data_IF_783243147859
#
_entry.id   IF_783243147859
#
_cell.length_a   1.000
_cell.length_b   1.000
_cell.length_c   1.000
_cell.angle_alpha   90.00
_cell.angle_beta   90.00
_cell.angle_gamma   90.00
#
_symmetry.space_group_name_H-M   'P 1'
#
loop_
_entity.id
_entity.type
_entity.pdbx_description
1 polymer ?
#
# COMPACT_ATOMS: atom_id res chain seq x y z
N UNK A 1 -20.89 -49.46 24.88
CA UNK A 1 -20.08 -48.12 26.02
C UNK A 1 -19.46 -47.56 25.73
N UNK A 2 -20.21 -46.39 25.20
CA UNK A 2 -19.41 -45.32 24.40
C UNK A 2 -18.74 -44.51 25.49
N UNK A 3 -17.54 -44.50 25.41
CA UNK A 3 -16.16 -42.92 26.25
C UNK A 3 -16.62 -41.90 25.71
N UNK A 4 -17.40 -40.86 27.20
CA UNK A 4 -17.32 -39.73 26.85
C UNK A 4 -15.63 -39.26 26.50
N UNK A 5 -15.48 -37.91 25.42
CA UNK A 5 -14.05 -37.00 25.77
C UNK A 5 -15.01 -36.08 26.41
N UNK A 6 -14.25 -35.50 27.35
CA UNK A 6 -14.11 -33.95 27.91
C UNK A 6 -14.24 -33.17 26.95
N UNK A 7 -15.44 -32.42 26.69
CA UNK A 7 -15.47 -31.14 26.45
C UNK A 7 -14.45 -30.09 26.35
N UNK A 8 -13.72 -29.42 25.89
CA UNK A 8 -12.62 -28.35 25.73
C UNK A 8 -13.48 -27.26 26.89
N UNK A 9 -12.16 -26.83 28.22
CA UNK A 9 -12.34 -25.61 28.62
C UNK A 9 -12.81 -24.56 28.27
N UNK A 10 -14.09 -24.00 29.11
CA UNK A 10 -14.76 -22.98 28.95
C UNK A 10 -13.40 -21.92 29.43
N UNK A 11 -12.93 -20.73 28.76
CA UNK A 11 -12.10 -19.79 28.90
C UNK A 11 -13.13 -18.33 29.70
N UNK A 12 -13.02 -18.77 31.15
CA UNK A 12 -14.19 -17.92 32.03
C UNK A 12 -13.27 -16.85 32.03
N UNK A 13 -13.47 -15.92 31.16
CA UNK A 13 -13.14 -14.39 30.78
C UNK A 13 -13.72 -13.29 32.45
N UNK A 14 -12.82 -13.43 33.54
CA UNK A 14 -13.12 -12.52 34.26
C UNK A 14 -12.57 -11.13 34.19
N UNK A 15 -13.25 -10.68 33.80
CA UNK A 15 -13.14 -9.42 33.32
C UNK A 15 -13.20 -8.20 34.39
N UNK A 16 -11.40 -7.68 34.60
CA UNK A 16 -11.87 -7.13 35.70
C UNK A 16 -12.86 -5.96 35.54
N UNK A 17 -13.05 -4.87 36.38
CA UNK A 17 -14.28 -4.06 36.58
C UNK A 17 -13.33 -2.60 35.72
N UNK A 18 -13.80 -2.40 34.73
CA UNK A 18 -13.12 -1.02 33.95
C UNK A 18 -12.75 0.05 35.01
N UNK A 19 -11.35 0.95 34.37
CA UNK A 19 -10.83 1.94 35.54
C UNK A 19 -12.43 3.33 35.13
N UNK A 20 -11.69 3.82 36.37
CA UNK A 20 -12.32 5.28 35.86
C UNK A 20 -11.99 5.86 34.59
N UNK A 21 -11.24 5.83 33.96
CA UNK A 21 -11.31 6.75 32.79
C UNK A 21 -11.81 5.77 32.01
N UNK A 22 -11.83 4.74 31.21
CA UNK A 22 -12.53 4.15 30.74
C UNK A 22 -13.51 4.26 30.83
N UNK A 23 -14.61 4.08 32.62
CA UNK A 23 -16.05 4.12 32.43
C UNK A 23 -16.10 5.99 31.78
N UNK A 24 -15.31 6.58 32.34
CA UNK A 24 -15.68 8.15 31.22
C UNK A 24 -15.98 8.62 30.05
N UNK A 25 -14.70 7.38 29.19
CA UNK A 25 -14.77 7.54 27.67
C UNK A 25 -15.41 6.85 26.76
N UNK A 26 -16.11 5.50 27.42
CA UNK A 26 -17.24 4.46 26.85
C UNK A 26 -18.22 5.02 26.09
N UNK A 27 -18.69 6.19 27.30
CA UNK A 27 -20.13 6.64 26.85
C UNK A 27 -20.22 8.09 25.77
N UNK A 28 -18.96 8.54 25.86
CA UNK A 28 -18.41 9.32 24.84
C UNK A 28 -18.07 8.65 23.10
N UNK A 29 -17.45 7.90 23.61
CA UNK A 29 -17.11 6.83 22.14
C UNK A 29 -18.89 6.45 21.50
N UNK A 30 -19.37 5.67 22.33
CA UNK A 30 -20.56 4.99 22.01
C UNK A 30 -21.67 6.24 21.16
N UNK A 31 -21.22 7.43 21.86
CA UNK A 31 -22.36 8.46 21.23
C UNK A 31 -21.79 9.03 19.86
N UNK A 32 -20.51 8.66 20.05
CA UNK A 32 -19.98 8.96 18.51
C UNK A 32 -20.58 8.49 16.97
N UNK A 33 -20.01 6.92 17.82
CA UNK A 33 -20.10 5.80 16.60
C UNK A 33 -21.62 5.83 16.63
N UNK A 34 -22.32 6.27 17.13
CA UNK A 34 -23.94 6.29 16.94
C UNK A 34 -24.23 7.34 16.06
N UNK A 35 -23.63 7.83 15.26
CA UNK A 35 -23.75 9.12 13.76
C UNK A 35 -23.43 8.43 13.52
N UNK A 36 -22.77 7.45 12.94
CA UNK A 36 -22.10 6.77 11.69
C UNK A 36 -23.28 6.68 10.89
N UNK A 37 -22.89 7.30 9.59
CA UNK A 37 -24.12 7.31 8.62
C UNK A 37 -23.75 5.76 7.42
N UNK A 38 -24.86 5.74 6.70
CA UNK A 38 -24.51 3.99 5.97
C UNK A 38 -23.94 2.98 6.34
N UNK A 39 -24.32 2.61 7.52
CA UNK A 39 -24.73 1.32 8.07
C UNK A 39 -24.52 1.28 9.24
N UNK A 40 -24.47 0.42 10.02
CA UNK A 40 -24.56 0.03 11.63
C UNK A 40 -23.16 -0.82 11.88
N UNK A 41 -22.86 -0.52 13.36
CA UNK A 41 -21.81 -1.04 14.00
C UNK A 41 -22.47 -1.41 15.39
N UNK A 42 -22.43 -3.35 15.53
CA UNK A 42 -23.00 -3.66 16.47
C UNK A 42 -21.50 -3.79 17.28
N UNK A 43 -21.65 -3.38 18.82
CA UNK A 43 -20.50 -3.50 19.72
C UNK A 43 -21.43 -4.46 20.76
N UNK A 44 -20.37 -5.57 20.86
CA UNK A 44 -20.35 -6.76 21.97
C UNK A 44 -19.48 -6.63 22.95
N UNK A 45 -19.61 -7.00 24.08
CA UNK A 45 -18.43 -6.55 25.22
C UNK A 45 -19.47 -7.50 26.38
N UNK A 46 -18.58 -8.38 26.82
CA UNK A 46 -19.73 -8.75 27.50
C UNK A 46 -20.58 -9.62 27.49
N UNK A 47 -21.70 -9.31 28.25
CA UNK A 47 -23.23 -9.43 28.06
C UNK A 47 -23.61 -8.14 26.85
N UNK A 48 -23.08 -7.09 27.29
CA UNK A 48 -23.69 -6.19 26.74
C UNK A 48 -24.07 -5.45 24.70
N UNK A 49 -24.40 -5.67 24.39
CA UNK A 49 -25.07 -5.31 23.14
C UNK A 49 -25.52 -3.83 22.56
N UNK A 50 -24.87 -2.98 21.62
CA UNK A 50 -25.00 -1.71 21.76
C UNK A 50 -25.21 -1.84 20.06
N UNK A 51 -26.32 -1.51 19.04
CA UNK A 51 -26.33 -1.10 18.01
C UNK A 51 -26.19 -0.08 17.73
N UNK A 52 -24.89 0.77 16.94
CA UNK A 52 -25.17 2.31 16.57
C UNK A 52 -25.02 2.41 15.26
N UNK A 53 -25.73 3.80 14.75
CA UNK A 53 -25.19 4.64 13.13
C UNK A 53 -26.87 4.28 12.99
N UNK A 54 -27.21 5.19 11.81
CA UNK A 54 -28.42 5.46 11.44
C UNK A 54 -28.69 4.37 10.53
N UNK A 55 -28.29 3.13 10.24
CA UNK A 55 -28.26 1.97 9.53
C UNK A 55 -27.80 1.83 8.02
N UNK A 56 -28.34 1.05 7.28
CA UNK A 56 -27.57 0.70 5.50
C UNK A 56 -27.09 -0.44 5.62
N UNK A 57 -26.37 0.06 4.31
CA UNK A 57 -26.21 -1.19 3.27
C UNK A 57 -24.71 -2.26 4.67
N UNK A 58 -23.97 -1.25 5.09
CA UNK A 58 -22.75 -1.63 6.21
C UNK A 58 -23.62 -2.03 6.98
N UNK A 59 -23.54 -3.63 7.53
CA UNK A 59 -23.12 -3.65 9.30
C UNK A 59 -22.58 -4.52 9.42
N UNK A 60 -21.91 -4.46 10.58
CA UNK A 60 -20.58 -4.87 10.73
C UNK A 60 -20.69 -5.13 12.42
N UNK A 61 -20.00 -6.16 12.77
CA UNK A 61 -20.43 -6.81 14.30
C UNK A 61 -18.18 -6.16 15.26
N UNK A 62 -18.26 -5.69 15.60
CA UNK A 62 -17.29 -5.55 16.60
C UNK A 62 -17.33 -5.66 17.75
N UNK A 63 -16.32 -6.86 18.62
CA UNK A 63 -15.84 -6.99 19.78
C UNK A 63 -15.44 -6.63 20.64
N UNK A 64 -15.58 -6.15 21.88
CA UNK A 64 -14.10 -5.84 22.68
C UNK A 64 -13.98 -7.01 23.97
N UNK A 65 -13.20 -7.40 23.62
CA UNK A 65 -12.45 -8.18 24.62
C UNK A 65 -11.62 -7.82 25.66
N UNK A 66 -11.38 -6.91 25.71
CA UNK A 66 -10.80 -5.89 26.75
C UNK A 66 -11.26 -4.46 26.74
N UNK A 67 -11.76 -3.77 27.63
CA UNK A 67 -12.19 -2.53 27.99
C UNK A 67 -11.05 -1.59 28.14
N UNK A 68 -10.23 -1.79 28.05
CA UNK A 68 -9.08 -1.25 27.82
C UNK A 68 -8.75 -0.25 26.08
N UNK A 69 -9.49 -1.20 25.46
CA UNK A 69 -9.68 -0.81 23.91
C UNK A 69 -10.36 0.81 24.40
N UNK A 70 -11.31 0.77 24.80
CA UNK A 70 -12.20 2.11 24.77
C UNK A 70 -11.10 3.63 25.01
N UNK A 71 -10.31 3.54 25.87
CA UNK A 71 -9.40 4.55 26.59
C UNK A 71 -8.10 4.32 25.51
N UNK A 72 -7.89 3.81 24.85
CA UNK A 72 -6.70 4.03 24.14
C UNK A 72 -7.46 4.11 22.86
N UNK A 73 -8.66 3.71 22.00
CA UNK A 73 -8.96 4.48 20.90
C UNK A 73 -9.34 6.20 21.49
N UNK A 74 -9.44 6.58 22.46
CA UNK A 74 -10.45 7.81 22.83
C UNK A 74 -8.62 8.47 23.06
N UNK A 75 -8.00 7.78 23.28
CA UNK A 75 -6.60 8.95 23.68
C UNK A 75 -5.66 9.28 22.54
N UNK A 76 -5.51 7.30 21.57
CA UNK A 76 -4.29 7.59 20.53
C UNK A 76 -4.63 7.35 19.42
N UNK A 77 -6.52 7.74 18.84
CA UNK A 77 -6.74 7.90 17.85
C UNK A 77 -6.87 6.79 17.07
N UNK A 78 -6.38 6.62 15.81
CA UNK A 78 -6.59 5.36 14.76
C UNK A 78 -5.26 4.41 14.95
N UNK A 79 -4.53 5.02 15.16
CA UNK A 79 -2.91 3.92 15.60
C UNK A 79 -3.22 3.54 16.69
N UNK A 80 -3.52 3.64 18.04
CA UNK A 80 -4.03 3.05 19.18
C UNK A 80 -5.06 2.23 19.04
N UNK A 81 -6.00 2.76 17.77
CA UNK A 81 -7.35 1.72 17.76
C UNK A 81 -6.49 0.23 16.71
N UNK A 82 -5.50 0.48 15.86
CA UNK A 82 -5.24 -0.54 15.28
C UNK A 82 -3.92 -1.32 16.45
N UNK A 83 -3.38 -0.43 17.32
CA UNK A 83 -2.76 -1.68 18.11
C UNK A 83 -3.59 -2.12 19.27
N UNK A 84 -4.70 -1.89 19.51
CA UNK A 84 -5.09 -2.46 20.04
C UNK A 84 -6.26 -3.87 19.28
N UNK A 85 -5.99 -3.77 17.91
CA UNK A 85 -6.87 -4.78 17.36
C UNK A 85 -5.23 -6.20 17.38
N UNK A 86 -4.04 -5.55 16.98
CA UNK A 86 -3.01 -6.51 17.35
C UNK A 86 -2.39 -7.18 18.43
N UNK A 87 -3.40 -5.90 19.62
CA UNK A 87 -2.95 -6.87 20.72
C UNK A 87 -4.44 -7.89 21.32
N UNK A 88 -4.84 -8.04 20.32
CA UNK A 88 -6.12 -8.82 20.83
C UNK A 88 -7.26 -7.91 21.79
N UNK A 89 -7.48 -6.60 21.69
CA UNK A 89 -7.84 -6.23 23.11
C UNK A 89 -9.54 -5.68 22.18
N UNK A 90 -9.53 -5.68 20.59
CA UNK A 90 -10.89 -6.29 20.13
C UNK A 90 -10.52 -6.92 18.64
N UNK A 91 -11.95 -6.95 18.43
CA UNK A 91 -12.17 -7.80 17.13
C UNK A 91 -12.82 -7.67 15.96
N UNK A 92 -13.39 -7.85 14.94
CA UNK A 92 -14.61 -7.89 13.94
C UNK A 92 -14.66 -8.95 13.29
N UNK A 93 -15.91 -9.24 12.62
CA UNK A 93 -16.63 -10.03 11.78
C UNK A 93 -16.19 -9.35 10.37
N UNK A 94 -15.96 -8.32 9.89
CA UNK A 94 -15.59 -8.12 8.84
C UNK A 94 -14.92 -6.62 9.17
N UNK A 95 -13.06 -6.86 9.05
CA UNK A 95 -12.40 -6.03 8.80
C UNK A 95 -12.41 -5.06 8.01
N UNK A 96 -12.63 -5.11 6.55
CA UNK A 96 -12.65 -4.62 5.20
C UNK A 96 -14.08 -3.66 5.69
N UNK A 97 -15.26 -4.29 5.83
CA UNK A 97 -16.43 -3.21 5.76
C UNK A 97 -16.22 -2.50 7.34
N UNK A 98 -15.82 -2.60 8.41
CA UNK A 98 -15.61 -1.97 9.30
C UNK A 98 -14.61 -0.71 9.08
N UNK A 99 -13.58 -0.65 8.23
CA UNK A 99 -12.74 0.27 7.62
C UNK A 99 -13.48 0.83 6.36
N UNK A 100 -14.66 0.55 5.63
CA UNK A 100 -15.41 0.86 4.48
C UNK A 100 -16.34 1.62 5.34
N UNK A 101 -16.73 1.56 6.33
CA UNK A 101 -17.60 2.11 7.29
C UNK A 101 -17.04 3.66 7.86
N UNK A 102 -16.10 3.50 8.43
CA UNK A 102 -15.48 4.43 9.19
C UNK A 102 -14.92 5.37 7.92
N UNK A 103 -14.40 4.95 6.92
CA UNK A 103 -14.16 5.52 5.63
C UNK A 103 -15.52 6.41 4.92
N UNK A 104 -16.16 6.13 4.83
CA UNK A 104 -17.75 6.77 4.23
C UNK A 104 -18.36 7.78 5.48
N UNK A 105 -17.60 7.41 6.51
CA UNK A 105 -17.99 8.80 7.50
C UNK A 105 -16.92 9.93 8.12
N UNK A 106 -15.76 9.70 7.25
CA UNK A 106 -14.16 10.44 7.39
C UNK A 106 -14.58 11.40 7.97
N UNK A 107 -15.56 12.66 6.96
CA UNK A 107 -15.55 13.70 7.43
C UNK A 107 -15.99 14.41 9.13
N UNK A 108 -16.79 13.44 9.07
CA UNK A 108 -17.54 13.43 10.87
C UNK A 108 -16.99 12.82 11.50
N UNK A 109 -16.23 11.88 11.31
CA UNK A 109 -14.88 11.03 12.29
C UNK A 109 -13.81 11.89 12.57
N UNK A 110 -13.16 12.68 11.40
CA UNK A 110 -11.89 13.39 11.62
C UNK A 110 -12.71 14.59 12.70
N UNK A 111 -13.74 15.08 12.27
CA UNK A 111 -13.90 16.43 13.25
C UNK A 111 -13.87 16.13 14.64
N UNK A 112 -14.67 14.92 14.57
CA UNK A 112 -15.25 14.91 16.15
C UNK A 112 -13.99 14.13 17.29
N UNK A 113 -13.11 13.39 16.86
CA UNK A 113 -12.12 12.62 17.44
C UNK A 113 -10.97 13.49 17.78
N UNK A 114 -11.02 14.88 17.05
CA UNK A 114 -9.68 15.95 17.42
C UNK A 114 -10.02 17.23 18.20
N UNK A 115 -11.08 16.73 18.73
CA UNK A 115 -11.39 18.12 19.98
C UNK A 115 -10.58 17.63 20.77
N UNK A 116 -9.18 18.16 21.35
CA UNK A 116 -8.94 18.50 22.57
C UNK A 116 -7.52 17.89 22.99
N UNK A 117 -7.29 16.65 23.24
CA UNK A 117 -6.26 16.25 23.51
C UNK A 117 -4.72 15.40 23.06
N UNK A 118 -5.55 15.20 21.79
CA UNK A 118 -4.99 14.88 20.96
C UNK A 118 -3.41 15.59 19.98
N UNK A 119 -2.92 16.74 20.77
CA UNK A 119 -2.16 17.73 20.52
C UNK A 119 -0.74 16.77 20.69
N UNK A 120 0.05 16.58 22.15
CA UNK A 120 1.02 16.11 22.51
C UNK A 120 1.23 14.81 21.43
N UNK A 121 0.63 14.17 21.00
CA UNK A 121 0.89 12.56 20.79
C UNK A 121 0.90 12.66 19.24
N UNK A 122 0.07 14.17 18.66
CA UNK A 122 0.32 14.77 17.58
C UNK A 122 1.84 15.21 17.27
N UNK A 123 2.45 15.70 18.23
CA UNK A 123 3.96 16.39 18.16
C UNK A 123 4.75 14.90 18.06
N UNK A 124 4.46 14.21 19.09
CA UNK A 124 5.26 12.88 19.84
C UNK A 124 5.76 12.24 17.88
N UNK A 125 4.68 12.17 17.08
CA UNK A 125 4.14 11.50 16.12
C UNK A 125 4.97 12.11 15.04
N UNK A 126 4.51 13.33 14.62
CA UNK A 126 5.16 14.34 14.06
C UNK A 126 6.64 14.40 14.27
N UNK A 127 7.40 14.36 15.51
CA UNK A 127 8.99 13.99 15.64
C UNK A 127 9.25 12.74 14.95
N UNK A 128 8.57 11.65 15.17
CA UNK A 128 8.98 10.11 14.94
C UNK A 128 8.69 10.48 13.09
N UNK A 129 8.02 10.98 12.67
CA UNK A 129 7.79 11.22 11.23
C UNK A 129 9.22 12.01 10.12
N UNK A 130 9.58 13.20 10.90
CA UNK A 130 10.59 13.97 11.24
C UNK A 130 11.90 12.93 10.78
N UNK A 131 11.85 11.64 11.89
CA UNK A 131 13.07 11.07 11.91
C UNK A 131 13.23 10.10 11.01
N UNK A 132 11.74 9.54 10.07
CA UNK A 132 11.81 8.75 9.33
C UNK A 132 12.04 9.07 7.70
N UNK A 133 12.49 10.23 7.16
CA UNK A 133 12.59 11.13 6.47
C UNK A 133 13.74 9.65 5.04
N UNK A 134 13.57 9.76 4.05
CA UNK A 134 13.80 9.64 2.94
C UNK A 134 14.58 10.09 2.11
N UNK A 135 16.07 10.66 2.98
CA UNK A 135 17.46 10.85 3.01
C UNK A 135 18.15 9.75 1.99
N UNK A 136 19.43 9.88 1.21
CA UNK A 136 20.09 8.88 0.84
C UNK A 136 20.19 8.02 1.73
N UNK A 137 20.83 8.32 2.69
CA UNK A 137 21.09 7.09 4.19
C UNK A 137 19.13 6.85 4.96
N UNK A 138 18.53 7.31 4.66
CA UNK A 138 17.36 6.77 5.16
C UNK A 138 16.34 6.16 4.21
N UNK A 139 16.61 6.48 2.95
CA UNK A 139 16.20 5.03 2.27
C UNK A 139 16.56 4.00 2.27
N UNK A 140 17.76 3.87 2.75
CA UNK A 140 18.33 1.96 2.85
C UNK A 140 18.21 1.71 3.98
N UNK A 141 17.79 2.75 5.10
CA UNK A 141 17.54 2.01 6.05
C UNK A 141 15.91 1.99 6.39
N UNK A 142 14.91 2.63 5.38
CA UNK A 142 14.02 2.00 5.69
C UNK A 142 13.16 0.96 4.91
N UNK A 143 14.09 0.74 3.48
CA UNK A 143 13.74 -0.06 3.13
C UNK A 143 14.34 -1.33 2.97
N UNK A 144 15.72 -1.47 4.20
CA UNK A 144 15.92 -2.04 5.13
C UNK A 144 15.00 -2.76 6.07
N UNK A 145 14.61 -2.06 6.94
CA UNK A 145 13.58 -2.51 8.03
C UNK A 145 12.49 -2.63 7.58
N UNK A 146 12.04 -2.20 6.11
CA UNK A 146 10.59 -3.13 5.66
C UNK A 146 10.59 -4.16 5.37
N UNK A 147 11.67 -4.76 3.80
CA UNK A 147 12.09 -6.03 3.68
C UNK A 147 12.83 -6.74 4.78
N UNK A 148 13.57 -6.42 5.61
CA UNK A 148 13.51 -7.41 6.92
C UNK A 148 12.85 -8.34 7.18
N UNK A 149 11.46 -8.43 6.41
CA UNK A 149 10.48 -9.27 6.18
C UNK A 149 11.06 -10.29 5.27
N UNK A 150 11.58 -11.08 5.33
CA UNK A 150 12.18 -11.84 4.54
C UNK A 150 11.22 -12.67 3.15
N UNK A 151 11.90 -12.78 2.35
CA UNK A 151 11.36 -13.52 0.94
C UNK A 151 10.57 -14.58 1.33
N UNK A 152 10.72 -15.19 1.93
CA UNK A 152 10.41 -16.23 2.35
C UNK A 152 8.70 -16.04 3.18
N UNK A 153 8.33 -14.92 3.55
CA UNK A 153 6.93 -14.37 3.91
C UNK A 153 6.05 -14.24 2.72
N UNK A 154 6.73 -12.99 1.72
CA UNK A 154 5.91 -12.47 0.57
C UNK A 154 5.79 -13.89 -0.40
N UNK A 155 6.27 -14.84 -0.45
CA UNK A 155 6.46 -15.39 -1.68
C UNK A 155 4.84 -16.66 -1.11
N UNK A 156 4.52 -16.60 0.03
CA UNK A 156 3.14 -17.31 0.29
C UNK A 156 1.90 -16.39 -0.15
N UNK A 157 1.63 -15.07 -0.36
CA UNK A 157 1.18 -14.65 -1.22
C UNK A 157 1.03 -13.09 -2.13
N UNK A 158 1.81 -13.47 -2.54
CA UNK A 158 1.97 -12.60 -3.55
C UNK A 158 2.01 -13.76 -5.23
N UNK A 159 2.08 -12.59 -6.42
CA UNK A 159 1.86 -14.28 -7.53
C UNK A 159 2.94 -15.10 -7.79
N UNK A 160 2.94 -16.25 -8.21
CA UNK A 160 3.81 -17.05 -8.16
C UNK A 160 5.16 -16.87 -9.59
N UNK A 161 4.56 -15.96 -10.44
CA UNK A 161 5.20 -15.88 -11.67
C UNK A 161 6.18 -14.69 -11.70
N UNK A 162 5.80 -13.47 -10.99
CA UNK A 162 6.67 -12.03 -11.06
C UNK A 162 7.31 -11.71 -9.79
N UNK A 163 6.22 -12.19 -8.70
CA UNK A 163 6.52 -11.64 -7.37
C UNK A 163 6.07 -10.41 -7.14
N UNK A 164 5.30 -10.02 -8.03
CA UNK A 164 4.73 -7.99 -7.75
C UNK A 164 4.07 -8.01 -6.62
N UNK A 165 4.62 -7.29 -5.29
CA UNK A 165 4.55 -6.44 -4.59
C UNK A 165 3.63 -5.50 -4.86
N UNK A 166 2.76 -4.76 -5.88
CA UNK A 166 2.32 -3.74 -6.47
C UNK A 166 0.60 -4.30 -6.69
N UNK A 167 -0.36 -3.01 -7.08
CA UNK A 167 -1.44 -3.16 -7.68
C UNK A 167 -1.34 -4.57 -9.06
N UNK A 168 -1.95 -5.22 -9.60
CA UNK A 168 -2.15 -5.80 -10.49
C UNK A 168 -3.34 -5.05 -10.74
N UNK A 169 -3.50 -5.44 -12.26
CA UNK A 169 -4.72 -5.06 -13.23
C UNK A 169 -5.72 -6.22 -14.12
N UNK A 170 -6.49 -6.64 -13.29
CA UNK A 170 -7.77 -7.73 -13.48
C UNK A 170 -8.12 -7.43 -14.93
N UNK A 171 -8.03 -8.28 -15.71
CA UNK A 171 -8.41 -8.31 -17.44
C UNK A 171 -9.81 -8.55 -17.52
N UNK A 172 -10.44 -9.39 -16.39
CA UNK A 172 -11.75 -9.82 -15.75
C UNK A 172 -11.93 -10.30 -14.38
N UNK A 173 -13.38 -9.71 -13.76
CA UNK A 173 -13.30 -9.47 -12.70
C UNK A 173 -13.00 -11.30 -12.07
N UNK A 174 -13.01 -12.47 -12.72
CA UNK A 174 -12.75 -13.96 -12.32
C UNK A 174 -10.67 -13.93 -12.47
N UNK A 175 -10.45 -13.19 -12.70
CA UNK A 175 -8.96 -13.48 -13.56
C UNK A 175 -8.01 -13.91 -12.25
N UNK A 176 -7.22 -14.59 -11.99
CA UNK A 176 -6.16 -15.09 -11.04
C UNK A 176 -5.23 -13.95 -10.43
N UNK A 177 -4.61 -13.97 -9.59
CA UNK A 177 -3.93 -12.87 -9.24
C UNK A 177 -2.19 -13.09 -10.00
N UNK A 178 -2.15 -14.13 -10.46
CA UNK A 178 -1.23 -14.57 -11.88
C UNK A 178 -1.46 -14.02 -13.18
N UNK A 179 -2.41 -13.99 -13.70
CA UNK A 179 -2.82 -13.56 -15.30
C UNK A 179 -3.12 -11.65 -14.64
N UNK A 180 -3.55 -11.67 -13.45
CA UNK A 180 -3.67 -10.41 -13.19
C UNK A 180 -2.34 -9.09 -13.12
N UNK A 181 -1.29 -9.62 -12.68
CA UNK A 181 -0.13 -9.38 -12.11
C UNK A 181 0.86 -9.25 -14.09
N UNK A 182 0.42 -10.42 -14.68
CA UNK A 182 0.85 -10.18 -16.14
C UNK A 182 0.31 -9.52 -16.84
N UNK A 183 -0.72 -9.51 -16.89
CA UNK A 183 -1.91 -8.04 -17.86
C UNK A 183 -0.83 -6.73 -17.71
N UNK A 184 -1.34 -6.62 -15.93
CA UNK A 184 -0.56 -5.42 -15.81
C UNK A 184 0.68 -4.83 -16.21
N UNK A 185 2.02 -5.76 -16.25
CA UNK A 185 2.93 -6.05 -17.06
C UNK A 185 3.19 -5.87 -18.26
N UNK A 186 2.09 -6.08 -18.72
CA UNK A 186 1.69 -5.95 -20.75
C UNK A 186 1.25 -4.67 -20.77
N UNK A 187 0.32 -3.97 -20.34
CA UNK A 187 0.00 -2.67 -19.97
C UNK A 187 0.80 -1.75 -20.32
N UNK A 188 1.77 -1.61 -19.20
CA UNK A 188 2.55 -1.01 -19.35
C UNK A 188 3.90 -1.49 -20.03
N UNK A 189 3.93 -2.22 -20.58
CA UNK A 189 5.01 -2.31 -22.06
C UNK A 189 4.16 -1.41 -22.95
N UNK A 190 2.93 -1.86 -23.14
CA UNK A 190 1.94 -1.79 -24.36
C UNK A 190 1.71 0.34 -24.22
N UNK A 191 2.16 0.71 -23.08
CA UNK A 191 1.75 2.76 -22.54
C UNK A 191 3.29 2.72 -23.46
N UNK A 192 4.04 2.06 -22.98
CA UNK A 192 5.97 2.52 -23.30
C UNK A 192 6.36 2.12 -25.34
N UNK A 193 5.28 1.34 -25.53
CA UNK A 193 5.43 1.05 -27.42
C UNK A 193 6.88 -0.23 -26.66
N UNK A 194 6.88 -1.02 -26.27
CA UNK A 194 8.27 -1.57 -25.81
C UNK A 194 8.59 -2.14 -26.18
N UNK A 195 9.80 -2.71 -27.28
CA UNK A 195 10.35 -3.32 -28.22
C UNK A 195 11.46 -3.70 -28.42
N UNK A 196 12.17 -4.46 -29.10
CA UNK A 196 13.54 -4.82 -29.18
C UNK A 196 14.85 -4.23 -29.00
N UNK A 197 14.64 -3.40 -29.69
CA UNK A 197 15.16 -2.00 -30.22
C UNK A 197 15.60 -1.28 -28.90
N UNK A 198 14.41 -0.90 -27.61
CA UNK A 198 14.50 -0.04 -26.58
C UNK A 198 16.01 -0.92 -25.71
N UNK A 199 15.90 0.44 -25.09
CA UNK A 199 16.65 -0.07 -23.67
C UNK A 199 15.71 1.02 -22.17
N UNK A 200 15.11 -0.33 -21.45
CA UNK A 200 14.29 -0.09 -20.40
C UNK A 200 15.52 0.44 -19.35
N UNK A 201 15.22 1.51 -18.85
CA UNK A 201 15.39 1.47 -17.15
C UNK A 201 14.07 1.14 -16.55
N UNK A 202 14.21 0.25 -14.96
CA UNK A 202 13.34 -0.32 -13.99
C UNK A 202 13.72 0.82 -12.87
N UNK A 203 13.17 1.61 -11.94
CA UNK A 203 13.08 1.90 -10.94
C UNK A 203 12.41 1.14 -10.10
N UNK A 204 13.45 0.22 -9.20
CA UNK A 204 12.59 -0.65 -8.03
C UNK A 204 12.37 -1.84 -8.41
N UNK A 205 13.67 -3.01 -8.62
CA UNK A 205 13.65 -3.96 -8.93
C UNK A 205 12.84 -4.94 -8.81
N UNK A 206 12.61 -5.29 -7.02
CA UNK A 206 11.52 -5.87 -6.45
C UNK A 206 12.37 -7.29 -7.06
N UNK A 207 11.27 -8.10 -7.07
CA UNK A 207 12.04 -9.74 -7.08
C UNK A 207 12.07 -10.27 -8.44
N UNK A 208 12.65 -8.37 -8.93
CA UNK A 208 13.36 -8.70 -10.69
C UNK A 208 11.67 -9.69 -11.90
N UNK A 209 10.91 -9.70 -11.42
CA UNK A 209 9.85 -9.88 -11.96
C UNK A 209 9.10 -8.96 -13.71
N UNK A 210 9.29 -8.18 -13.49
CA UNK A 210 9.00 -6.78 -14.27
C UNK A 210 10.09 -6.75 -15.38
N UNK A 211 11.56 -6.73 -14.59
CA UNK A 211 12.78 -6.56 -15.65
C UNK A 211 12.93 -8.26 -16.40
N UNK A 212 12.99 -9.33 -16.12
CA UNK A 212 12.87 -10.39 -16.46
C UNK A 212 11.73 -10.90 -17.49
N UNK A 213 10.34 -10.02 -17.22
CA UNK A 213 9.45 -10.57 -18.36
C UNK A 213 9.97 -9.48 -19.39
N UNK A 214 9.77 -8.01 -18.80
CA UNK A 214 10.04 -7.49 -20.22
C UNK A 214 11.71 -7.94 -21.31
N UNK A 215 12.62 -8.40 -20.74
CA UNK A 215 13.39 -8.95 -21.64
C UNK A 215 13.20 -10.48 -21.96
N UNK A 216 12.25 -10.92 -21.71
CA UNK A 216 12.01 -12.61 -22.05
C UNK A 216 10.93 -12.04 -23.35
N UNK A 217 9.56 -11.10 -22.81
CA UNK A 217 8.57 -10.94 -24.23
C UNK A 217 8.75 -9.64 -24.85
N UNK A 218 9.10 -9.07 -24.82
CA UNK A 218 9.84 -8.14 -25.61
C UNK A 218 11.01 -7.69 -26.51
N UNK A 219 12.14 -8.47 -25.90
CA UNK A 219 13.36 -8.62 -26.55
C UNK A 219 14.20 -7.20 -26.29
N UNK A 220 13.92 -6.70 -25.54
CA UNK A 220 14.76 -5.18 -25.30
C UNK A 220 15.83 -5.72 -24.03
N UNK A 221 16.50 -4.15 -23.60
CA UNK A 221 17.86 -4.22 -23.01
C UNK A 221 17.23 -3.83 -21.49
N UNK A 222 17.39 -4.57 -20.90
CA UNK A 222 17.25 -3.49 -19.32
C UNK A 222 18.05 -3.53 -18.39
N UNK A 223 18.10 -2.11 -17.82
CA UNK A 223 18.57 -2.06 -16.67
C UNK A 223 17.73 -2.11 -15.30
N UNK A 224 17.66 -2.47 -14.52
CA UNK A 224 17.26 -2.60 -13.22
C UNK A 224 17.88 -2.32 -12.11
N UNK A 225 17.21 -1.14 -11.06
CA UNK A 225 18.30 -1.13 -9.76
C UNK A 225 17.48 -0.94 -8.55
N UNK A 226 17.99 -1.44 -7.52
CA UNK A 226 17.25 -1.77 -6.09
C UNK A 226 18.57 -0.92 -5.37
N UNK A 227 18.46 -1.05 -4.01
CA UNK A 227 19.10 -0.58 -2.99
C UNK A 227 18.99 -1.25 -1.58
N UNK A 228 18.20 -2.54 -1.97
CA UNK A 228 17.97 -3.66 -1.14
C UNK A 228 19.20 -4.79 -1.49
N UNK A 229 19.56 -5.51 -0.49
CA UNK A 229 20.81 -6.51 -0.33
C UNK A 229 20.01 -7.63 -0.63
N UNK A 230 18.97 -8.11 -0.12
CA UNK A 230 18.47 -9.12 -0.40
C UNK A 230 17.47 -9.37 -1.92
N UNK A 231 17.07 -8.17 -2.43
CA UNK A 231 16.68 -8.49 -3.38
C UNK A 231 17.47 -8.20 -4.85
N UNK A 232 18.31 -7.46 -4.28
CA UNK A 232 19.45 -7.38 -5.52
C UNK A 232 20.07 -9.23 -5.28
N UNK A 233 20.42 -9.87 -4.37
CA UNK A 233 20.69 -11.33 -4.52
C UNK A 233 19.81 -12.48 -4.92
N UNK A 234 18.21 -11.83 -4.38
CA UNK A 234 17.40 -12.69 -5.27
C UNK A 234 16.85 -12.95 -6.62
N UNK A 235 17.18 -11.32 -7.48
CA UNK A 235 17.29 -11.25 -8.55
C UNK A 235 18.20 -11.52 -9.25
N UNK A 236 19.32 -11.82 -8.75
CA UNK A 236 20.92 -11.71 -9.52
C UNK A 236 20.32 -13.18 -9.77
N UNK A 237 20.21 -14.28 -8.49
CA UNK A 237 20.21 -15.46 -8.80
C UNK A 237 18.74 -16.13 -10.45
N UNK A 238 17.46 -15.42 -10.28
CA UNK A 238 16.80 -15.52 -11.42
C UNK A 238 16.82 -15.16 -12.26
N UNK A 239 17.82 -14.04 -12.79
CA UNK A 239 18.27 -13.73 -14.00
C UNK A 239 18.97 -14.58 -14.50
N UNK A 240 20.12 -15.22 -13.82
CA UNK A 240 21.16 -16.47 -14.59
C UNK A 240 20.34 -17.25 -14.23
N UNK A 241 19.09 -17.89 -13.46
CA UNK A 241 18.81 -19.37 -13.86
C UNK A 241 17.38 -18.68 -15.27
N UNK A 242 17.15 -17.98 -15.66
CA UNK A 242 16.78 -17.20 -16.76
C UNK A 242 17.53 -17.16 -18.09
N UNK A 243 19.12 -17.31 -18.59
CA UNK A 243 19.97 -16.73 -18.75
C UNK A 243 19.88 -15.29 -19.46
N UNK A 244 19.59 -14.06 -18.75
CA UNK A 244 18.79 -13.20 -19.60
C UNK A 244 20.58 -12.30 -19.25
N UNK A 245 21.53 -12.83 -18.39
CA UNK A 245 22.28 -11.63 -18.02
C UNK A 245 23.18 -10.90 -19.19
N UNK A 246 22.97 -11.52 -20.80
CA UNK A 246 23.52 -10.29 -21.85
C UNK A 246 22.62 -9.60 -22.47
N UNK A 247 21.01 -9.41 -21.03
CA UNK A 247 20.11 -8.51 -21.70
C UNK A 247 19.64 -7.94 -20.36
N UNK A 248 19.69 -8.10 -19.09
CA UNK A 248 19.50 -7.62 -17.92
C UNK A 248 20.54 -7.16 -17.02
N UNK A 249 21.10 -5.59 -16.82
CA UNK A 249 22.06 -5.16 -16.36
C UNK A 249 21.49 -4.80 -14.72
N UNK A 250 21.47 -5.87 -14.00
CA UNK A 250 21.28 -5.16 -12.19
C UNK A 250 22.26 -4.31 -11.77
N UNK A 251 21.75 -3.52 -10.91
CA UNK A 251 22.49 -2.59 -10.26
C UNK A 251 21.86 -2.25 -9.19
N UNK A 252 23.32 -2.34 -7.92
CA UNK A 252 22.57 -2.05 -6.45
C UNK A 252 22.94 -0.73 -6.37
N UNK A 253 22.52 0.64 -6.59
CA UNK A 253 22.73 2.02 -6.41
C UNK A 253 20.49 2.96 -6.50
N UNK A 254 21.30 4.17 -5.62
CA UNK A 254 20.49 4.57 -5.24
C UNK A 254 19.70 5.18 -7.27
N UNK A 255 18.78 5.62 -7.40
CA UNK A 255 18.20 6.10 -8.55
C UNK A 255 18.66 7.33 -8.71
N UNK A 256 18.80 8.07 -7.47
CA UNK A 256 19.02 9.73 -7.99
C UNK A 256 20.99 9.36 -8.37
N UNK A 257 21.60 8.56 -8.29
CA UNK A 257 22.75 8.39 -8.85
C UNK A 257 23.33 7.53 -9.78
N UNK A 258 21.86 6.95 -10.47
CA UNK A 258 22.16 6.68 -11.73
C UNK A 258 22.78 7.70 -13.10
N UNK A 259 23.48 7.26 -13.89
CA UNK A 259 23.95 7.85 -15.39
C UNK A 259 23.25 7.35 -16.82
N UNK A 260 23.61 8.23 -17.75
CA UNK A 260 23.42 7.61 -18.93
C UNK A 260 21.95 8.57 -19.57
N UNK A 261 21.85 7.84 -20.32
CA UNK A 261 19.59 7.96 -21.16
C UNK A 261 19.32 6.72 -21.50
N UNK A 262 17.65 6.57 -21.06
CA UNK A 262 17.14 5.57 -21.46
C UNK A 262 16.17 6.02 -22.51
N UNK A 263 15.59 4.84 -23.27
CA UNK A 263 14.45 5.13 -24.10
C UNK A 263 13.46 4.68 -23.54
N UNK A 264 13.38 4.11 -22.81
CA UNK A 264 11.85 3.64 -21.98
C UNK A 264 12.24 3.60 -20.14
N UNK A 265 11.28 4.51 -19.64
CA UNK A 265 11.66 4.18 -17.80
C UNK A 265 10.51 3.70 -17.67
N UNK A 266 10.46 2.72 -16.62
CA UNK A 266 9.46 2.62 -15.79
C UNK A 266 9.66 2.42 -14.42
N UNK A 267 8.43 3.19 -13.57
CA UNK A 267 8.43 2.75 -12.27
C UNK A 267 7.66 2.62 -11.39
N UNK A 268 7.40 1.55 -10.46
CA UNK A 268 6.25 1.16 -10.04
C UNK A 268 5.98 1.12 -8.77
N UNK A 269 5.11 1.86 -8.55
CA UNK A 269 5.00 2.24 -6.76
C UNK A 269 6.21 2.66 -5.92
N UNK A 270 7.18 3.26 -6.63
CA UNK A 270 8.44 3.73 -5.97
C UNK A 270 8.30 5.12 -5.47
N UNK A 271 7.75 5.50 -6.38
CA UNK A 271 7.15 7.26 -5.86
C UNK A 271 6.91 7.71 -4.19
N UNK A 272 6.13 6.48 -3.93
CA UNK A 272 5.68 6.60 -2.35
C UNK A 272 7.01 6.52 -1.06
N UNK A 273 7.88 5.97 -2.18
CA UNK A 273 9.48 5.92 -1.39
C UNK A 273 9.93 6.99 -1.25
N UNK A 274 10.05 8.22 -1.82
CA UNK A 274 10.63 8.81 -2.31
C UNK A 274 10.82 10.19 -0.93
N UNK A 275 9.29 10.51 -0.80
CA UNK A 275 8.98 11.40 0.28
C UNK A 275 8.72 12.69 -0.38
N UNK A 276 7.53 13.41 0.28
CA UNK A 276 6.97 14.64 -0.28
C UNK A 276 7.50 16.13 -0.69
N UNK A 277 8.98 15.59 -0.10
CA UNK A 277 9.85 17.13 -0.36
C UNK A 277 10.92 16.29 -1.67
N UNK A 278 10.70 15.55 -1.79
CA UNK A 278 11.73 15.23 -2.46
C UNK A 278 11.07 14.77 -3.72
N UNK A 279 9.58 14.98 -4.20
CA UNK A 279 8.84 15.13 -5.39
C UNK A 279 9.45 15.40 -6.44
N UNK A 280 10.15 16.79 -6.32
CA UNK A 280 10.79 17.34 -7.59
C UNK A 280 11.67 16.89 -8.28
N UNK A 281 12.67 16.40 -7.08
CA UNK A 281 14.24 15.99 -7.11
C UNK A 281 13.60 14.00 -7.93
N UNK A 282 12.93 13.40 -7.65
CA UNK A 282 12.28 12.20 -8.48
C UNK A 282 12.32 12.70 -9.47
N UNK A 283 11.44 13.58 -9.79
CA UNK A 283 10.85 13.89 -11.15
C UNK A 283 11.86 14.28 -12.42
N UNK A 284 12.58 15.18 -11.84
CA UNK A 284 13.89 15.55 -12.59
C UNK A 284 14.82 14.78 -13.14
N UNK A 285 14.84 13.70 -11.55
CA UNK A 285 15.64 12.50 -12.54
C UNK A 285 15.47 11.71 -13.23
N UNK A 286 14.00 11.20 -13.00
CA UNK A 286 13.62 10.27 -14.36
C UNK A 286 13.60 11.62 -15.96
N UNK A 287 13.65 12.65 -15.91
CA UNK A 287 13.49 13.19 -16.82
C UNK A 287 14.91 13.40 -16.88
N UNK A 288 16.43 13.56 -16.23
CA UNK A 288 17.10 13.58 -16.60
C UNK A 288 18.08 12.39 -17.40
N UNK A 289 17.38 10.86 -16.96
CA UNK A 289 17.81 9.44 -17.37
C UNK A 289 16.51 9.64 -18.88
N UNK A 290 15.83 9.70 -18.96
CA UNK A 290 15.22 9.82 -20.26
C UNK A 290 16.09 10.21 -21.73
N UNK A 291 15.65 9.73 -22.81
CA UNK A 291 15.98 10.24 -24.31
C UNK A 291 14.94 11.56 -24.59
N UNK A 292 14.88 12.81 -25.22
CA UNK A 292 14.44 13.82 -25.23
C UNK A 292 13.18 13.10 -26.17
N UNK A 293 12.78 11.95 -27.04
CA UNK A 293 11.78 11.33 -27.57
C UNK A 293 11.17 9.69 -26.57
N UNK A 294 11.65 10.08 -25.44
CA UNK A 294 11.71 8.65 -24.80
C UNK A 294 9.88 8.79 -23.47
N UNK A 295 9.96 7.90 -23.24
CA UNK A 295 8.46 7.39 -22.68
C UNK A 295 8.73 7.05 -21.23
N UNK A 296 8.30 7.37 -20.32
CA UNK A 296 7.88 6.99 -18.90
C UNK A 296 6.71 6.20 -18.05
N UNK A 297 6.73 5.05 -17.83
CA UNK A 297 5.73 4.58 -17.39
C UNK A 297 5.59 4.53 -16.10
N UNK A 298 4.59 5.55 -14.82
CA UNK A 298 5.10 5.67 -13.69
C UNK A 298 3.20 5.41 -12.79
N UNK A 299 3.56 3.99 -12.51
CA UNK A 299 2.60 3.83 -11.50
C UNK A 299 2.58 3.71 -9.92
N UNK A 300 1.57 4.75 -9.31
CA UNK A 300 1.55 5.19 -8.22
C UNK A 300 0.39 5.22 -7.54
N UNK A 301 0.18 5.29 -6.10
CA UNK A 301 -0.82 5.01 -5.24
C UNK A 301 -0.52 6.57 -4.86
N UNK A 302 -1.99 7.31 -5.24
CA UNK A 302 -2.19 8.59 -4.78
C UNK A 302 -3.20 8.61 -3.31
N UNK A 303 -3.44 9.85 -2.76
CA UNK A 303 -4.25 10.22 -1.90
C UNK A 303 -5.41 11.17 -2.82
N UNK A 304 -6.23 11.50 -2.20
CA UNK A 304 -7.20 12.32 -2.86
C UNK A 304 -6.82 14.15 -2.15
N UNK A 305 -6.62 14.63 -3.45
CA UNK A 305 -6.40 16.13 -3.51
C UNK A 305 -6.50 16.94 -2.27
N UNK A 306 -7.36 16.87 -1.91
CA UNK A 306 -8.19 17.56 -0.66
C UNK A 306 -7.83 17.14 1.17
N UNK A 307 -6.80 15.95 0.80
CA UNK A 307 -6.53 15.42 2.18
C UNK A 307 -4.99 15.15 2.53
N UNK A 308 -4.11 15.61 0.79
CA UNK A 308 -2.87 15.65 0.63
C UNK A 308 -2.06 16.14 1.73
N UNK A 309 -2.62 18.00 2.30
CA UNK A 309 -1.50 18.42 2.95
C UNK A 309 -1.85 17.60 4.42
N UNK A 310 -3.30 17.64 4.86
CA UNK A 310 -2.99 16.98 6.23
C UNK A 310 -2.35 15.54 6.36
N UNK A 311 -2.42 14.75 5.18
CA UNK A 311 -2.21 13.21 5.27
C UNK A 311 -0.67 13.24 5.63
N UNK A 312 -0.05 14.39 4.39
CA UNK A 312 1.52 14.26 4.30
C UNK A 312 2.34 15.14 5.60
N UNK A 313 1.70 15.37 6.81
CA UNK A 313 1.96 15.51 8.16
C UNK A 313 1.71 14.43 9.49
N UNK A 314 0.70 14.06 8.58
CA UNK A 314 0.31 12.96 9.65
C UNK A 314 1.16 11.16 10.00
N UNK A 315 1.36 10.89 10.75
CA UNK A 315 1.44 9.77 10.99
C UNK A 315 0.86 8.75 11.55
N UNK A 316 0.02 7.86 10.85
CA UNK A 316 -0.63 6.94 10.72
C UNK A 316 -0.03 5.74 10.91
N UNK A 317 -0.93 4.94 10.91
CA UNK A 317 -0.59 3.06 11.17
C UNK A 317 0.23 2.17 10.19
N UNK A 318 0.05 3.26 9.02
CA UNK A 318 0.96 2.38 8.06
C UNK A 318 2.24 2.35 8.08
N UNK A 319 2.46 4.31 8.18
CA UNK A 319 4.04 5.42 8.51
C UNK A 319 4.11 4.45 9.52
N UNK A 320 3.72 4.54 10.31
CA UNK A 320 4.42 3.71 11.85
C UNK A 320 4.85 2.35 11.67
N UNK A 321 3.98 1.20 11.12
CA UNK A 321 4.05 -0.23 11.41
C UNK A 321 4.32 -0.81 9.78
N UNK A 322 3.96 0.03 8.73
CA UNK A 322 4.10 -1.07 7.58
C UNK A 322 5.57 -0.36 6.75
N UNK A 323 5.01 0.95 6.36
CA UNK A 323 6.41 1.37 5.39
C UNK A 323 6.59 2.99 6.23
N UNK A 324 7.45 3.14 6.86
CA UNK A 324 7.92 4.26 7.53
C UNK A 324 8.63 5.02 6.54
N UNK A 325 8.33 6.55 6.32
CA UNK A 325 8.89 7.16 5.65
C UNK A 325 7.84 7.68 4.70
N UNK A 326 6.94 6.06 4.51
CA UNK A 326 6.47 6.42 3.18
C UNK A 326 5.41 7.76 2.80
N UNK A 327 5.10 7.84 1.81
CA UNK A 327 4.17 9.31 1.62
C UNK A 327 3.19 8.70 0.21
N UNK A 328 2.15 9.42 0.44
CA UNK A 328 0.99 8.99 -0.70
C UNK A 328 1.20 10.58 -1.46
N UNK A 329 1.85 10.53 -2.63
CA UNK A 329 0.84 12.23 -3.53
C UNK A 329 0.01 12.27 -3.90
N UNK A 330 -0.29 13.33 -3.99
CA UNK A 330 -1.78 13.65 -4.65
C UNK A 330 -1.70 14.29 -6.24
N UNK A 331 -2.77 13.96 -7.02
CA UNK A 331 -2.72 14.05 -8.70
C UNK A 331 -2.08 15.79 -8.70
N UNK A 332 -2.76 16.98 -8.03
CA UNK A 332 -2.26 17.68 -8.49
C UNK A 332 -0.75 17.87 -7.91
N UNK A 333 -0.61 17.50 -6.19
CA UNK A 333 0.99 17.23 -6.35
C UNK A 333 2.08 16.71 -7.45
N UNK A 334 2.00 15.38 -8.07
CA UNK A 334 2.57 15.23 -9.01
C UNK A 334 2.22 16.36 -10.26
N UNK A 335 1.44 16.70 -10.64
CA UNK A 335 1.35 17.43 -11.98
C UNK A 335 1.91 19.43 -11.75
N UNK A 336 2.08 19.53 -10.38
CA UNK A 336 2.33 20.74 -10.06
C UNK A 336 3.83 20.67 -9.88
N UNK A 337 4.76 19.86 -9.32
CA UNK A 337 6.06 19.57 -8.94
C UNK A 337 7.14 19.31 -11.10
N UNK A 338 5.91 18.26 -11.64
CA UNK A 338 6.15 18.03 -12.76
C UNK A 338 5.92 19.47 -13.99
N UNK A 339 5.29 20.32 -13.77
CA UNK A 339 4.91 21.98 -14.67
C UNK A 339 6.14 22.51 -13.61
N UNK A 340 6.52 22.21 -12.64
CA UNK A 340 7.63 23.28 -11.90
C UNK A 340 8.75 23.17 -12.24
N UNK A 341 9.01 21.92 -12.69
CA UNK A 341 10.31 21.50 -12.66
C UNK A 341 11.21 20.51 -13.54
N UNK A 342 9.92 19.97 -14.83
CA UNK A 342 10.48 19.53 -15.85
C UNK A 342 9.81 19.71 -17.49
N UNK A 343 10.20 19.21 -18.37
CA UNK A 343 9.88 19.56 -19.80
C UNK A 343 8.64 18.27 -20.15
N UNK A 344 8.38 17.23 -19.20
CA UNK A 344 7.76 16.16 -19.36
C UNK A 344 6.10 16.45 -19.58
N UNK A 345 5.75 15.56 -20.37
CA UNK A 345 3.94 16.16 -21.10
C UNK A 345 3.42 14.76 -20.21
N UNK A 346 2.42 14.92 -19.92
CA UNK A 346 1.16 13.86 -19.14
C UNK A 346 0.60 13.56 -20.68
N UNK A 347 0.52 12.61 -20.91
CA UNK A 347 0.17 11.56 -22.05
C UNK A 347 -1.22 10.90 -21.91
N UNK A 348 -1.11 10.32 -20.83
CA UNK A 348 -2.24 9.70 -20.64
C UNK A 348 -2.15 9.30 -18.71
N UNK A 349 -3.30 9.34 -18.33
CA UNK A 349 -3.58 8.79 -16.74
C UNK A 349 -4.88 8.23 -16.92
N UNK A 350 -4.65 6.56 -16.10
CA UNK A 350 -5.66 5.76 -15.75
C UNK A 350 -5.63 5.51 -14.57
N UNK A 351 -6.99 5.48 -14.15
CA UNK A 351 -7.32 4.88 -12.36
C UNK A 351 -7.58 3.60 -12.63
N UNK A 352 -6.34 2.70 -11.42
CA UNK A 352 -6.58 1.34 -11.26
C UNK A 352 -7.10 1.35 -9.75
N UNK A 353 -7.46 2.10 -9.15
CA UNK A 353 -7.37 2.13 -7.32
C UNK A 353 -8.71 0.89 -6.92
N UNK A 354 -9.33 0.18 -7.69
CA UNK A 354 -10.59 -0.70 -7.65
C UNK A 354 -9.46 -2.16 -7.61
N UNK A 355 -8.61 -2.01 -8.92
CA UNK A 355 -7.49 -3.04 -9.14
C UNK A 355 -6.65 -3.38 -7.56
N UNK A 356 -6.50 -2.55 -6.93
CA UNK A 356 -5.40 -2.52 -5.97
C UNK A 356 -6.17 -3.24 -4.61
N UNK A 357 -7.82 -2.68 -4.82
CA UNK A 357 -8.60 -3.17 -3.57
C UNK A 357 -8.73 -4.95 -4.05
N UNK A 358 -9.31 -5.55 -5.15
CA UNK A 358 -8.95 -6.77 -5.45
C UNK A 358 -7.41 -7.47 -5.44
N UNK A 359 -6.46 -6.93 -5.52
CA UNK A 359 -4.97 -7.32 -5.20
C UNK A 359 -4.91 -7.60 -3.60
N UNK A 360 -5.32 -6.83 -3.01
CA UNK A 360 -5.37 -6.57 -1.35
C UNK A 360 -6.30 -7.78 -1.28
N UNK A 361 -7.00 -7.75 -1.22
CA UNK A 361 -8.05 -9.10 -0.98
C UNK A 361 -7.54 -10.29 -1.52
N UNK A 362 -7.07 -10.51 -2.52
CA UNK A 362 -6.23 -11.97 -3.39
C UNK A 362 -5.26 -12.19 -2.38
N UNK A 363 -4.12 -11.12 -1.94
CA UNK A 363 -2.93 -11.19 -1.26
C UNK A 363 -4.03 -11.68 0.50
N UNK A 364 -4.72 -11.05 1.00
CA UNK A 364 -5.36 -11.34 2.09
C UNK A 364 -5.82 -12.78 2.38
N UNK A 365 -6.04 -13.54 0.97
CA UNK A 365 -7.46 -14.67 1.09
C UNK A 365 -5.88 -15.81 0.59
N UNK A 366 -5.09 -15.69 0.84
CA UNK A 366 -3.77 -16.09 0.12
C UNK A 366 -2.77 -16.65 1.25
N UNK A 367 -2.72 -15.00 2.08
CA UNK A 367 -2.08 -15.01 3.37
C UNK A 367 -2.37 -15.73 4.57
N UNK A 368 -4.20 -15.40 4.64
CA UNK A 368 -5.07 -16.66 5.58
C UNK A 368 -4.73 -17.68 5.28
N UNK A 369 -4.91 -18.80 3.81
CA UNK A 369 -4.51 -20.01 3.55
C UNK A 369 -3.64 -20.35 3.83
N UNK A 370 -2.39 -19.61 4.38
CA UNK A 370 -0.99 -20.20 4.40
C UNK A 370 -0.48 -19.53 6.40
N UNK A 371 -1.78 -19.69 7.32
CA UNK A 371 -1.03 -18.96 8.55
C UNK A 371 -0.33 -20.04 9.01
N UNK A 372 -0.38 -21.15 8.56
CA UNK A 372 0.70 -22.55 9.19
C UNK A 372 2.19 -22.14 8.89
N UNK A 373 2.58 -21.77 7.54
CA UNK A 373 3.61 -21.24 6.66
C UNK A 373 4.35 -20.19 7.65
N UNK A 374 3.10 -19.16 7.67
CA UNK A 374 3.74 -18.05 8.38
C UNK A 374 4.02 -18.14 9.81
N UNK A 375 3.18 -18.60 10.53
CA UNK A 375 3.82 -19.14 11.75
C UNK A 375 5.19 -19.95 12.26
N UNK A 376 4.96 -20.97 11.08
CA UNK A 376 6.83 -21.60 11.12
C UNK A 376 7.92 -20.82 10.64
N UNK A 377 7.64 -20.11 9.78
CA UNK A 377 8.72 -19.29 9.69
C UNK A 377 8.71 -17.83 10.88
N UNK A 378 8.12 -18.39 12.08
CA UNK A 378 8.16 -17.34 13.59
C UNK A 378 7.81 -16.02 14.14
N UNK A 379 6.77 -16.31 13.01
CA UNK A 379 5.73 -14.75 13.26
C UNK A 379 4.89 -15.27 14.41
N UNK A 380 4.79 -14.33 14.78
CA UNK A 380 3.45 -14.40 15.96
C UNK A 380 2.10 -14.09 15.49
N UNK A 381 1.57 -14.26 16.86
CA UNK A 381 -0.40 -14.39 16.43
C UNK A 381 -0.47 -12.14 16.50
N UNK A 382 0.70 -11.55 16.86
CA UNK A 382 0.40 -10.01 17.00
C UNK A 382 1.16 -9.57 15.49
N UNK A 383 2.22 -10.20 15.08
CA UNK A 383 2.10 -9.98 13.52
C UNK A 383 1.13 -10.07 12.69
N UNK A 384 0.33 -11.59 12.94
CA UNK A 384 -0.92 -11.86 11.88
C UNK A 384 -1.48 -10.97 11.75
N UNK A 385 -2.25 -10.33 12.71
CA UNK A 385 -2.95 -9.43 13.26
C UNK A 385 -2.52 -8.14 12.79
N UNK A 386 -1.45 -7.34 12.77
CA UNK A 386 -0.82 -6.74 11.99
C UNK A 386 -1.15 -6.56 10.91
N UNK A 387 -0.57 -7.63 10.49
CA UNK A 387 -0.60 -8.06 8.86
C UNK A 387 -2.20 -7.86 8.39
N UNK A 388 -2.49 -8.67 8.73
CA UNK A 388 -4.54 -8.80 8.44
C UNK A 388 -5.29 -7.45 8.58
N UNK A 389 -4.98 -6.82 9.58
CA UNK A 389 -5.04 -4.97 9.67
C UNK A 389 -4.19 -4.02 8.83
N UNK A 390 -3.52 -4.01 8.11
CA UNK A 390 -2.57 -3.70 6.78
C UNK A 390 -3.42 -3.59 5.77
N UNK A 391 -4.06 -5.42 5.44
CA UNK A 391 -4.56 -5.31 4.07
C UNK A 391 -5.93 -5.04 3.72
N UNK A 392 -6.64 -4.85 5.15
CA UNK A 392 -7.76 -4.60 5.13
C UNK A 392 -7.68 -3.04 5.02
N UNK A 393 -7.12 -2.72 6.28
CA UNK A 393 -7.03 -1.13 5.90
C UNK A 393 -7.26 -0.68 4.43
N UNK A 394 -5.85 -0.95 4.01
CA UNK A 394 -5.36 -0.27 2.49
C UNK A 394 -6.89 -1.06 1.32
N UNK A 395 -7.12 -2.31 1.66
CA UNK A 395 -8.39 -2.74 0.67
C UNK A 395 -9.80 -1.61 0.83
N UNK A 396 -10.11 -1.40 2.30
CA UNK A 396 -11.48 -0.66 2.59
C UNK A 396 -11.17 0.91 1.64
N UNK A 397 -9.82 1.43 2.50
CA UNK A 397 -9.14 2.80 1.68
C UNK A 397 -9.43 2.48 0.12
N UNK A 398 -8.80 2.00 -0.83
CA UNK A 398 -9.20 1.80 -2.19
C UNK A 398 -10.58 1.80 -2.67
N UNK A 399 -11.23 0.68 -2.00
CA UNK A 399 -12.90 0.80 -2.07
C UNK A 399 -13.54 1.79 -1.77
N UNK A 400 -13.78 2.40 -0.94
CA UNK A 400 -14.09 3.92 -0.42
C UNK A 400 -13.30 5.23 -1.26
N UNK A 401 -12.36 5.06 -2.34
CA UNK A 401 -11.82 6.00 -2.77
C UNK A 401 -11.05 7.06 -1.78
N UNK A 402 -10.71 6.65 -0.76
CA UNK A 402 -10.40 7.67 -0.20
C UNK A 402 -7.97 7.71 0.03
N UNK A 403 -7.87 6.88 -0.81
CA UNK A 403 -6.78 6.51 -1.74
C UNK A 403 -7.03 6.15 -3.12
N UNK A 404 -6.46 5.75 -4.22
CA UNK A 404 -6.48 5.61 -5.74
C UNK A 404 -4.95 5.09 -5.71
N UNK A 405 -5.06 4.45 -7.27
CA UNK A 405 -3.67 4.01 -7.28
C UNK A 405 -4.21 4.49 -9.17
N UNK A 406 -2.66 5.00 -9.89
CA UNK A 406 -2.83 5.51 -11.38
C UNK A 406 -1.49 5.02 -12.01
N UNK A 407 -1.34 4.97 -13.13
CA UNK A 407 -0.81 4.87 -14.38
C UNK A 407 -0.51 5.90 -14.81
N UNK A 408 0.21 6.52 -14.91
CA UNK A 408 1.06 7.82 -15.73
C UNK A 408 1.42 7.22 -16.91
N UNK A 409 1.47 7.98 -17.92
CA UNK A 409 2.17 7.99 -19.32
C UNK A 409 2.90 9.22 -19.27
N UNK A 410 3.94 9.46 -19.25
CA UNK A 410 4.69 10.52 -19.51
C UNK A 410 5.68 10.49 -21.01
N UNK A 411 5.50 11.76 -21.38
CA UNK A 411 6.62 11.90 -23.01
C UNK A 411 7.58 12.99 -22.50
N UNK A 412 9.00 12.60 -22.98
CA UNK A 412 9.76 13.92 -22.93
C UNK A 412 9.10 14.70 -24.26
N UNK A 413 10.21 15.84 -24.19
CA UNK A 413 9.58 16.95 -25.32
C UNK A 413 9.81 16.66 -26.53
N UNK A 414 10.27 15.79 -27.13
CA UNK A 414 10.37 15.07 -28.33
C UNK A 414 9.20 14.38 -28.90
N UNK A 415 9.02 13.68 -27.53
CA UNK A 415 7.83 11.97 -27.51
C UNK A 415 6.90 12.31 -28.59
N UNK A 416 6.62 11.19 -29.17
CA UNK A 416 5.18 11.52 -30.51
C UNK A 416 4.79 9.80 -30.23
N UNK A 417 4.24 9.35 -29.16
CA UNK A 417 3.44 8.28 -29.23
C UNK A 417 2.40 7.92 -29.98
N UNK A 418 2.27 6.72 -30.56
CA UNK A 418 0.87 6.39 -31.48
C UNK A 418 -0.24 6.44 -30.65
N UNK A 419 -1.23 7.42 -31.02
CA UNK A 419 -2.26 7.60 -30.26
C UNK A 419 -3.16 6.79 -30.97
N UNK A 420 -3.08 5.27 -29.92
CA UNK A 420 -4.22 4.29 -30.50
C UNK A 420 -5.62 4.64 -31.11
N UNK A 421 -6.27 4.67 -31.85
CA UNK A 421 -7.64 4.54 -32.37
C UNK A 421 -7.71 6.52 -32.81
N UNK A 422 -6.83 6.95 -33.71
CA UNK A 422 -6.73 8.32 -34.03
C UNK A 422 -5.91 7.97 -35.50
N UNK A 423 -6.92 8.16 -36.16
CA UNK A 423 -5.88 8.60 -37.48
C UNK A 423 -5.75 9.40 -37.81
N UNK A 424 -4.43 9.33 -38.47
CA UNK A 424 -3.37 10.83 -38.55
C UNK A 424 -4.16 11.69 -39.45
N UNK A 425 -4.66 12.76 -38.52
CA UNK A 425 -5.89 14.22 -39.30
C UNK A 425 -4.70 14.45 -40.34
N UNK A 426 -3.34 14.79 -40.29
CA UNK A 426 -2.87 15.25 -41.61
C UNK A 426 -2.55 13.95 -42.49
N UNK A 427 -2.98 12.74 -42.99
CA UNK A 427 -2.97 11.68 -43.81
C UNK A 427 -4.25 12.28 -45.13
#
# INVERSE_FOLDING_TARGET
MSQFEPAPPTLATTQAPADRLTRLLRPRLLRMLDKLEGGSLTVLEGRERHVLGKGGARNVTLRIHDSRAWRRMALGGTVAAAEAYMDGQWETDDLVGLVRLFAYNLEQVNDSVDSGTSRLSKWALSVAYALARNTLAGSKRNISAHYDLGNDLFELFLDREHRMYSAAVFPYPEASLEAASTHKLEKLFNLLELGPQHHLLEIGTGWGGLAIHAARTRGCRVTTTTISDEQHAYTKARIAAEGLEDRITLLKEDYRALEGRFDRIVSVEMIEAVGHQYLSTYLKTLERLLEPEGLIALQAITIRDQRFVAASREMDFIKRYIFPGGFLPSHTAILTAMQQDTQLNLLQLEDIGLHYAATLKAWGQRFEARLGEVYVQGYDERFVRMWRYYLAYCEGGFRERTIGTCQLLLGGPGARPVQAGLQDWDA
#
